data_IF_526847768526
#
_entry.id   IF_526847768526
#
_cell.length_a   1.000
_cell.length_b   1.000
_cell.length_c   1.000
_cell.angle_alpha   90.00
_cell.angle_beta   90.00
_cell.angle_gamma   90.00
#
_symmetry.space_group_name_H-M   'P 1'
#
loop_
_entity.id
_entity.type
_entity.pdbx_description
1 polymer ?
#
# COMPACT_ATOMS: atom_id res chain seq x y z
N UNK A 1 9.21 26.68 2.80
CA UNK A 1 10.39 25.66 2.21
C UNK A 1 9.74 24.76 1.74
N UNK A 2 9.61 24.81 0.54
CA UNK A 2 9.89 23.18 -0.43
C UNK A 2 11.06 22.43 -0.03
N UNK A 3 10.84 21.43 -0.02
CA UNK A 3 11.92 20.76 0.05
C UNK A 3 12.02 20.54 -1.42
N UNK A 4 13.21 20.20 -1.87
CA UNK A 4 13.82 20.39 -2.73
C UNK A 4 14.74 19.30 -2.88
N UNK A 5 13.90 17.91 -3.11
CA UNK A 5 14.02 16.60 -3.36
C UNK A 5 13.17 16.09 -4.55
N UNK A 6 13.93 14.85 -5.47
CA UNK A 6 12.74 14.20 -6.34
C UNK A 6 13.02 15.28 -7.91
N UNK A 7 13.30 14.67 -8.86
CA UNK A 7 13.21 14.46 -9.78
C UNK A 7 14.29 13.20 -10.57
N UNK A 8 14.88 12.99 -10.06
CA UNK A 8 16.18 11.45 -10.46
C UNK A 8 15.77 10.03 -9.87
N UNK A 9 16.11 10.22 -8.48
CA UNK A 9 16.31 8.84 -7.57
C UNK A 9 14.74 8.38 -7.71
N UNK A 10 13.65 9.45 -7.77
CA UNK A 10 12.47 8.17 -7.92
C UNK A 10 11.95 7.40 -9.45
N UNK A 11 12.29 7.53 -10.33
CA UNK A 11 12.08 6.89 -11.81
C UNK A 11 12.55 5.66 -11.80
N UNK A 12 13.81 5.49 -11.16
CA UNK A 12 14.22 3.83 -11.37
C UNK A 12 13.68 2.96 -10.48
N UNK A 13 13.29 3.68 -9.39
CA UNK A 13 12.94 3.22 -8.02
C UNK A 13 10.82 3.02 -8.58
N UNK A 14 10.34 3.54 -9.04
CA UNK A 14 9.23 3.53 -9.46
C UNK A 14 8.80 2.63 -10.57
N UNK A 15 9.91 3.02 -11.38
CA UNK A 15 9.63 1.09 -12.39
C UNK A 15 9.92 0.13 -12.00
N UNK A 16 11.08 0.31 -11.03
CA UNK A 16 11.35 -1.48 -10.36
C UNK A 16 10.50 -1.89 -9.48
N UNK A 17 9.16 -1.13 -8.67
CA UNK A 17 8.57 -1.19 -7.74
C UNK A 17 6.94 -1.58 -8.82
N UNK A 18 6.80 -0.79 -9.56
CA UNK A 18 5.68 -1.21 -10.58
C UNK A 18 6.01 -2.31 -11.30
N UNK A 19 7.03 -2.94 -11.95
CA UNK A 19 7.00 -4.18 -12.48
C UNK A 19 6.12 -5.16 -11.67
N UNK A 20 6.34 -5.52 -10.09
CA UNK A 20 5.64 -6.15 -9.42
C UNK A 20 4.11 -5.91 -9.29
N UNK A 21 3.51 -4.85 -9.86
CA UNK A 21 2.38 -4.24 -9.38
C UNK A 21 1.39 -5.74 -10.18
N UNK A 22 0.38 -5.86 -9.66
CA UNK A 22 -0.82 -7.22 -10.09
C UNK A 22 -1.64 -6.42 -10.69
N UNK A 23 -2.23 -6.90 -12.10
CA UNK A 23 -3.28 -7.13 -12.57
C UNK A 23 -4.89 -6.46 -11.68
N UNK A 24 -5.87 -6.29 -12.05
CA UNK A 24 -7.15 -5.83 -11.84
C UNK A 24 -7.94 -6.93 -12.27
N UNK A 25 -8.87 -7.28 -11.42
CA UNK A 25 -9.62 -8.44 -12.29
C UNK A 25 -10.42 -7.52 -13.37
N UNK A 26 -10.88 -8.38 -14.47
CA UNK A 26 -11.53 -8.03 -15.40
C UNK A 26 -12.68 -7.04 -15.38
N UNK A 27 -12.98 -5.79 -15.06
CA UNK A 27 -13.77 -4.72 -15.62
C UNK A 27 -13.84 -3.31 -15.44
N UNK A 28 -12.36 -3.08 -15.32
CA UNK A 28 -12.19 -2.02 -14.67
C UNK A 28 -11.11 -1.87 -15.90
N UNK A 29 -11.06 0.07 -16.08
CA UNK A 29 -10.04 0.30 -17.69
C UNK A 29 -8.65 0.10 -17.45
N UNK A 30 -7.99 -0.71 -18.21
CA UNK A 30 -6.74 -0.70 -17.82
C UNK A 30 -6.00 0.44 -17.68
N UNK A 31 -6.13 1.57 -18.44
CA UNK A 31 -5.38 3.06 -18.69
C UNK A 31 -5.57 3.46 -17.33
N UNK A 32 -6.93 3.50 -16.63
CA UNK A 32 -7.40 4.23 -15.79
C UNK A 32 -6.33 3.67 -14.19
N UNK A 33 -6.44 2.21 -14.46
CA UNK A 33 -6.22 1.65 -13.56
C UNK A 33 -4.21 1.74 -13.39
N UNK A 34 -3.67 1.94 -14.66
CA UNK A 34 -2.19 2.39 -14.78
C UNK A 34 -1.67 3.59 -14.02
N UNK A 35 -2.29 3.98 -14.57
CA UNK A 35 -2.23 5.71 -13.95
C UNK A 35 -2.55 5.63 -12.50
N UNK A 36 -3.64 4.92 -11.67
CA UNK A 36 -3.54 5.17 -10.35
C UNK A 36 -2.91 4.08 -9.23
N UNK A 37 -1.97 3.01 -10.24
CA UNK A 37 -0.92 2.10 -9.71
C UNK A 37 0.63 3.45 -9.72
N UNK A 38 0.66 3.96 -10.58
CA UNK A 38 1.93 4.24 -10.74
C UNK A 38 1.81 5.50 -9.75
N UNK A 39 0.74 6.23 -9.65
CA UNK A 39 0.36 7.23 -8.59
C UNK A 39 1.03 6.99 -7.45
N UNK A 40 0.27 5.91 -6.77
CA UNK A 40 0.26 5.06 -5.81
C UNK A 40 1.68 4.89 -5.31
N UNK A 41 2.21 4.01 -6.55
CA UNK A 41 3.94 4.11 -5.89
C UNK A 41 4.68 5.00 -5.49
N UNK A 42 4.57 6.20 -7.02
CA UNK A 42 5.14 7.29 -6.50
C UNK A 42 5.19 7.97 -5.25
N UNK A 43 3.83 8.11 -5.00
CA UNK A 43 3.30 9.09 -3.75
C UNK A 43 3.81 8.30 -2.57
N UNK A 44 4.06 6.64 -2.55
CA UNK A 44 4.78 5.71 -1.53
C UNK A 44 6.27 5.85 -1.13
N UNK A 45 7.10 5.86 -2.36
CA UNK A 45 8.48 6.35 -2.56
C UNK A 45 8.62 7.72 -1.80
N UNK A 46 7.91 8.69 -2.46
CA UNK A 46 7.71 9.97 -1.55
C UNK A 46 7.89 10.22 -0.16
N UNK A 47 6.63 8.96 0.51
CA UNK A 47 6.79 8.63 1.89
C UNK A 47 7.70 8.08 2.57
N UNK A 48 8.26 7.21 2.26
CA UNK A 48 9.30 6.70 2.74
C UNK A 48 10.52 7.40 2.42
N UNK A 49 10.71 8.49 1.72
CA UNK A 49 12.16 9.26 1.43
C UNK A 49 13.13 9.07 2.06
N UNK A 50 13.71 8.02 2.61
CA UNK A 50 14.69 7.23 2.76
C UNK A 50 14.76 5.97 1.64
N UNK A 51 16.16 5.93 1.05
CA UNK A 51 16.56 5.04 0.03
C UNK A 51 16.61 3.83 0.83
N UNK A 52 17.47 3.68 2.18
CA UNK A 52 16.82 2.14 3.00
C UNK A 52 15.71 1.53 2.67
N UNK A 53 14.55 2.42 2.88
CA UNK A 53 13.75 1.77 3.33
C UNK A 53 12.72 1.38 1.92
N UNK A 54 13.02 1.81 1.24
CA UNK A 54 12.44 1.86 -0.50
C UNK A 54 13.47 0.16 -1.04
N UNK A 55 15.13 0.27 -0.54
CA UNK A 55 15.77 -1.04 -1.09
C UNK A 55 15.18 -2.13 -0.16
N UNK A 56 14.92 -2.37 0.99
CA UNK A 56 13.45 -3.06 1.88
C UNK A 56 12.57 -3.30 1.20
N UNK A 57 11.68 -3.22 0.46
CA UNK A 57 10.89 -2.54 -0.22
C UNK A 57 10.67 -3.08 -1.09
N UNK A 58 11.85 -3.08 -2.37
CA UNK A 58 12.28 -3.76 -3.24
C UNK A 58 12.71 -5.58 -2.75
N UNK A 59 13.52 -5.92 -1.83
CA UNK A 59 13.61 -7.00 -1.25
C UNK A 59 12.52 -8.21 -1.04
N UNK A 60 11.72 -6.99 -0.42
CA UNK A 60 10.29 -7.66 0.58
C UNK A 60 9.02 -8.01 -0.67
N UNK A 61 9.46 -7.35 -2.30
CA UNK A 61 8.51 -7.71 -3.05
C UNK A 61 9.22 -8.94 -4.08
N UNK A 62 10.77 -8.79 -4.28
CA UNK A 62 11.41 -9.46 -4.64
C UNK A 62 11.32 -10.95 -4.09
N UNK A 63 11.50 -10.81 -3.01
CA UNK A 63 11.92 -11.92 -2.22
C UNK A 63 10.20 -13.21 -1.76
N UNK A 64 9.84 -12.23 -1.67
CA UNK A 64 7.95 -12.31 -1.07
C UNK A 64 7.65 -12.71 0.77
N UNK A 65 8.85 -12.90 1.47
CA UNK A 65 9.13 -13.15 2.49
C UNK A 65 8.54 -12.42 3.73
N UNK A 66 7.32 -13.05 4.37
CA UNK A 66 7.01 -12.33 5.42
C UNK A 66 7.96 -11.81 6.67
N UNK A 67 9.25 -12.23 6.52
CA UNK A 67 10.49 -12.87 7.66
C UNK A 67 10.96 -11.34 7.04
N UNK A 68 10.58 -10.73 6.08
CA UNK A 68 11.44 -9.45 5.93
C UNK A 68 11.55 -8.11 6.76
N UNK A 69 12.38 -7.13 6.93
CA UNK A 69 12.08 -6.16 8.14
C UNK A 69 10.30 -5.24 7.74
N UNK A 70 10.12 -4.78 8.88
CA UNK A 70 9.00 -3.42 9.17
C UNK A 70 8.85 -2.49 8.10
N UNK A 71 8.36 -2.06 6.68
CA UNK A 71 8.75 -0.90 6.30
C UNK A 71 7.47 0.11 6.44
N UNK A 72 7.87 0.87 7.56
CA UNK A 72 7.36 1.98 8.06
C UNK A 72 7.10 3.44 7.57
N UNK A 73 5.99 3.85 7.47
CA UNK A 73 5.53 5.33 7.06
C UNK A 73 5.24 5.56 8.40
N UNK A 74 5.13 7.06 8.60
CA UNK A 74 4.47 7.72 9.81
C UNK A 74 2.70 8.16 9.34
N UNK A 75 2.38 7.66 10.63
CA UNK A 75 0.77 7.47 10.49
C UNK A 75 0.35 9.27 10.09
N UNK A 76 -0.57 9.53 9.69
CA UNK A 76 -1.04 10.43 9.26
C UNK A 76 -1.87 11.61 10.53
N UNK A 77 -1.62 12.44 11.24
CA UNK A 77 -2.47 13.09 12.40
C UNK A 77 -3.76 12.29 12.72
N UNK A 78 -4.61 11.80 11.38
CA UNK A 78 -5.86 11.48 11.43
C UNK A 78 -5.94 9.83 11.43
N UNK A 79 -4.68 9.28 10.84
CA UNK A 79 -4.98 7.47 10.43
C UNK A 79 -4.83 8.08 9.18
N UNK A 80 -4.91 8.30 8.15
CA UNK A 80 -5.41 8.65 6.82
C UNK A 80 -4.28 9.47 5.87
N UNK A 81 -4.04 8.76 4.91
CA UNK A 81 -3.30 9.23 4.29
C UNK A 81 -4.50 10.27 3.35
N UNK A 82 -4.35 11.46 2.68
CA UNK A 82 -4.39 12.17 1.69
C UNK A 82 -3.75 11.69 0.23
N UNK A 83 -4.74 10.80 -0.57
CA UNK A 83 -4.55 11.06 -1.69
C UNK A 83 -5.56 12.05 -2.74
N UNK A 84 -5.21 12.48 -3.88
CA UNK A 84 -5.72 13.24 -4.29
C UNK A 84 -7.45 12.63 -4.76
N UNK A 85 -8.00 11.68 -4.20
CA UNK A 85 -8.93 10.98 -4.92
C UNK A 85 -9.35 9.83 -3.24
N UNK A 86 -9.22 10.97 -2.45
CA UNK A 86 -9.81 10.12 -0.85
C UNK A 86 -8.80 9.42 -0.11
N UNK A 87 -9.27 9.71 1.39
CA UNK A 87 -8.68 8.69 2.21
C UNK A 87 -8.33 7.69 2.33
N UNK A 88 -7.36 7.38 1.39
CA UNK A 88 -6.96 5.47 1.55
C UNK A 88 -5.88 5.32 2.75
N UNK A 89 -6.50 4.04 2.99
CA UNK A 89 -5.17 3.25 4.00
C UNK A 89 -3.62 3.07 3.64
N UNK A 90 -2.78 3.29 4.08
CA UNK A 90 -1.65 2.69 2.91
C UNK A 90 -1.00 2.02 3.20
N UNK A 91 -1.40 0.34 4.14
CA UNK A 91 -1.11 -0.93 4.01
C UNK A 91 -2.18 -1.37 3.22
N UNK A 92 -3.94 -1.38 3.47
CA UNK A 92 -4.82 -1.75 2.06
C UNK A 92 -4.39 -1.45 0.73
N UNK A 93 -3.50 -0.31 0.78
CA UNK A 93 -3.45 0.50 -0.82
C UNK A 93 -2.13 -0.60 -1.82
N UNK A 94 -1.36 -0.70 -0.50
CA UNK A 94 -0.03 -1.40 -0.75
C UNK A 94 0.19 -2.85 -0.40
N UNK A 95 -1.43 -3.52 -0.08
CA UNK A 95 -1.57 -4.74 0.02
C UNK A 95 -2.46 -5.40 -1.89
N UNK A 96 -3.09 -3.92 -1.81
CA UNK A 96 -4.00 -4.44 -3.25
C UNK A 96 -3.28 -4.25 -4.24
N UNK A 97 -1.91 -3.35 -4.39
CA UNK A 97 -1.49 -3.14 -5.78
C UNK A 97 -0.53 -4.38 -5.87
N UNK A 98 0.27 -5.00 -4.85
CA UNK A 98 0.85 -5.98 -4.86
C UNK A 98 0.57 -7.52 -4.68
N UNK A 99 -0.40 -7.50 -3.80
CA UNK A 99 -0.64 -8.96 -3.49
C UNK A 99 -2.40 -9.58 -3.70
N UNK A 100 -2.96 -8.38 -3.57
CA UNK A 100 -4.43 -8.71 -3.44
C UNK A 100 -5.67 -7.77 -4.05
N UNK A 101 -5.26 -7.94 -5.31
CA UNK A 101 -6.15 -6.58 -6.42
C UNK A 101 -7.42 -6.30 -6.02
N UNK A 102 -8.43 -7.50 -5.37
CA UNK A 102 -9.62 -7.50 -4.94
C UNK A 102 -10.19 -7.35 -3.51
N UNK A 103 -8.71 -6.52 -2.96
CA UNK A 103 -8.63 -6.00 -1.39
C UNK A 103 -9.69 -4.63 -1.71
N UNK A 104 -10.25 -4.15 -0.59
CA UNK A 104 -11.10 -3.27 -0.73
C UNK A 104 -10.88 -2.21 0.70
N UNK A 105 -11.08 -2.99 1.48
CA UNK A 105 -11.08 -2.94 3.01
C UNK A 105 -10.00 -3.51 3.81
N UNK A 106 -9.65 -2.84 5.38
CA UNK A 106 -8.45 -2.92 5.93
C UNK A 106 -9.35 -4.41 6.83
N UNK A 107 -10.86 -4.67 6.83
CA UNK A 107 -10.94 -5.56 7.46
C UNK A 107 -10.93 -6.96 6.67
N UNK A 108 -10.60 -7.03 5.57
CA UNK A 108 -10.34 -8.35 4.62
C UNK A 108 -8.49 -8.41 4.91
N UNK A 109 -7.79 -7.46 5.56
CA UNK A 109 -6.48 -7.85 6.32
C UNK A 109 -5.99 -8.34 7.33
N UNK A 110 -5.48 -9.10 8.08
CA UNK A 110 -4.81 -9.19 9.19
C UNK A 110 -3.09 -9.02 9.59
N UNK A 111 -2.64 -8.54 9.78
CA UNK A 111 -0.91 -8.84 10.16
C UNK A 111 -0.49 -9.87 10.74
N UNK A 112 0.26 -10.37 10.06
CA UNK A 112 0.94 -11.82 10.87
C UNK A 112 1.60 -11.11 12.21
N UNK A 113 2.31 -12.35 13.15
CA UNK A 113 2.57 -12.38 14.57
C UNK A 113 3.95 -11.40 14.31
N UNK A 114 4.87 -11.73 13.29
CA UNK A 114 6.41 -10.59 13.53
C UNK A 114 6.35 -9.54 13.03
N UNK A 115 4.85 -8.81 12.22
CA UNK A 115 4.80 -7.62 11.94
C UNK A 115 4.99 -6.38 13.55
N UNK A 116 5.80 -5.35 13.55
CA UNK A 116 6.13 -4.88 14.45
C UNK A 116 5.48 -3.52 15.10
N UNK A 117 4.77 -2.89 13.61
CA UNK A 117 4.48 -1.62 13.48
C UNK A 117 2.95 -2.02 12.56
N UNK A 118 1.63 -2.97 13.04
CA UNK A 118 0.23 -3.55 12.13
C UNK A 118 -0.32 -2.32 12.15
N UNK A 119 -0.93 -1.84 11.38
CA UNK A 119 -1.82 -1.17 11.24
C UNK A 119 -3.15 -1.01 12.53
N UNK A 120 -3.42 -2.22 13.37
CA UNK A 120 -4.44 -2.58 14.58
C UNK A 120 -3.65 -1.75 15.70
N UNK A 121 -2.65 -1.83 15.88
CA UNK A 121 -1.96 -1.29 17.10
C UNK A 121 -2.11 0.27 17.27
N UNK A 122 -2.89 0.46 16.44
CA UNK A 122 -2.28 2.57 16.23
C UNK A 122 -0.98 2.95 16.73
N UNK A 123 -0.19 2.70 16.51
CA UNK A 123 1.18 3.57 16.66
C UNK A 123 1.41 4.67 16.21
N UNK A 124 2.46 5.26 16.53
CA UNK A 124 2.60 6.70 15.66
C UNK A 124 3.53 6.70 14.06
N UNK A 125 3.80 4.89 13.57
CA UNK A 125 4.14 4.77 12.05
C UNK A 125 3.06 3.67 11.74
N UNK A 126 3.24 2.96 10.80
CA UNK A 126 2.75 2.21 10.16
C UNK A 126 3.49 1.30 9.21
N UNK A 127 3.58 0.00 9.27
CA UNK A 127 4.05 -1.17 8.32
C UNK A 127 3.06 -0.91 6.98
N UNK A 128 4.04 -0.64 5.60
CA UNK A 128 3.34 -0.98 4.31
C UNK A 128 3.92 -1.86 3.71
N UNK A 129 4.84 -2.96 4.16
CA UNK A 129 5.23 -4.21 3.51
C UNK A 129 4.07 -5.38 3.39
N UNK A 130 3.48 -5.24 2.07
CA UNK A 130 2.55 -6.35 1.96
C UNK A 130 2.46 -7.21 2.38
N UNK A 131 3.79 -8.74 2.49
CA UNK A 131 4.01 -9.34 3.36
C UNK A 131 3.76 -9.34 4.75
N UNK A 132 3.54 -8.39 5.30
CA UNK A 132 3.34 -8.58 6.98
C UNK A 132 1.53 -8.54 7.39
N UNK A 133 0.92 -8.50 6.02
CA UNK A 133 -0.42 -8.97 5.83
C UNK A 133 -1.15 -10.10 5.62
N UNK A 134 -2.14 -11.09 5.70
CA UNK A 134 -2.92 -11.76 5.40
C UNK A 134 -4.21 -11.39 5.03
N UNK A 135 -4.72 -11.80 3.81
CA UNK A 135 -5.87 -11.72 3.47
C UNK A 135 -6.94 -12.86 4.20
N UNK A 136 -8.05 -12.03 4.72
CA UNK A 136 -8.56 -12.84 5.93
C UNK A 136 -10.27 -12.68 4.89
N UNK A 137 -11.02 -14.18 5.27
CA UNK A 137 -12.50 -14.30 5.12
C UNK A 137 -13.54 -13.69 5.24
N UNK A 138 -14.04 -12.14 5.00
CA UNK A 138 -15.24 -11.73 5.50
C UNK A 138 -15.99 -12.78 6.05
N UNK A 139 -16.50 -13.20 6.96
CA UNK A 139 -17.48 -14.20 7.75
C UNK A 139 -18.48 -13.16 7.36
N UNK A 140 -19.39 -13.26 5.92
CA UNK A 140 -20.79 -13.03 5.91
C UNK A 140 -21.47 -11.36 5.61
N UNK A 141 -20.95 -11.03 6.45
CA UNK A 141 -21.69 -9.87 6.49
C UNK A 141 -20.83 -8.29 5.76
N UNK A 142 -20.01 -8.47 5.92
CA UNK A 142 -19.40 -7.31 4.76
C UNK A 142 -19.60 -6.87 3.58
N UNK A 143 -20.64 -7.89 2.45
CA UNK A 143 -20.83 -7.64 0.95
C UNK A 143 -21.66 -6.05 0.79
N UNK A 144 -22.39 -5.99 1.92
CA UNK A 144 -23.59 -4.70 1.71
C UNK A 144 -22.72 -3.81 1.42
N UNK A 145 -21.42 -3.17 3.34
CA UNK A 145 -21.24 -2.02 2.97
C UNK A 145 -20.06 -1.97 1.87
N UNK A 146 -20.01 -2.78 1.09
CA UNK A 146 -18.87 -2.32 -0.15
C UNK A 146 -19.57 -1.32 -1.29
N UNK A 147 -20.90 -1.47 -1.38
CA UNK A 147 -21.28 -0.80 -2.32
C UNK A 147 -21.48 0.87 -2.03
N UNK A 148 -21.04 1.18 -0.76
CA UNK A 148 -21.38 2.64 -0.08
C UNK A 148 -19.72 3.47 -0.05
N UNK A 149 -18.67 2.71 -0.89
CA UNK A 149 -17.33 3.05 -0.58
C UNK A 149 -16.81 3.43 -2.27
N UNK A 150 -17.72 3.33 -3.00
CA UNK A 150 -17.70 3.20 -4.62
C UNK A 150 -17.93 4.95 -5.15
N UNK A 151 -18.79 5.51 -4.14
CA UNK A 151 -19.05 6.63 -4.26
C UNK A 151 -18.97 8.18 -3.32
N UNK A 152 -16.86 8.31 -3.01
CA UNK A 152 -17.05 9.11 -1.85
C UNK A 152 -15.36 9.67 -2.03
#
# INVERSE_FOLDING_TARGET
>A
MKNFFDNGLTSASVKKLYAYVKPRPSGVSRDQDDCWSEKTVRSLIRKLGKTKLVEELEKALSTQDPLTPCICIPRPADGRMQASQGKCLPHVVCCRVWRFPDVTSPHQLRSVPNCLYPFSKKLNCVCVNPFHYEKCEASGMCNEILRFCSVY
#
